data_IF_573213135506
#
_entry.id   IF_573213135506
#
_cell.length_a   1.000
_cell.length_b   1.000
_cell.length_c   1.000
_cell.angle_alpha   90.00
_cell.angle_beta   90.00
_cell.angle_gamma   90.00
#
_symmetry.space_group_name_H-M   'P 1'
#
loop_
_entity.id
_entity.type
_entity.pdbx_description
1 polymer ?
#
# COMPACT_ATOMS: atom_id res chain seq x y z
N UNK A 1 7.43 3.67 10.31
CA UNK A 1 7.98 4.93 9.50
C UNK A 1 6.93 4.76 8.25
N UNK A 2 6.33 5.87 8.10
CA UNK A 2 5.11 5.84 6.70
C UNK A 2 5.61 6.83 6.39
N UNK A 3 5.74 6.60 4.47
CA UNK A 3 5.82 7.55 3.05
C UNK A 3 4.71 7.91 3.54
N UNK A 4 4.25 9.38 3.28
CA UNK A 4 3.43 10.52 2.91
C UNK A 4 2.44 10.83 1.86
N UNK A 5 1.28 9.73 1.82
CA UNK A 5 0.71 10.28 0.51
C UNK A 5 0.33 11.38 0.24
N UNK A 6 1.23 11.74 -0.33
CA UNK A 6 1.32 13.53 -0.99
C UNK A 6 0.01 13.84 -1.91
N UNK A 7 -0.72 14.37 -2.27
CA UNK A 7 -1.45 14.72 -3.05
C UNK A 7 -0.91 16.02 -4.18
N UNK A 8 0.08 15.99 -3.92
CA UNK A 8 0.89 17.32 -4.98
C UNK A 8 2.18 16.76 -5.52
N UNK A 9 2.02 17.61 -6.46
CA UNK A 9 3.52 16.69 -7.50
C UNK A 9 5.19 17.32 -6.15
N UNK A 10 5.66 16.35 -6.18
CA UNK A 10 6.77 16.93 -5.07
C UNK A 10 7.86 16.82 -6.45
N UNK A 11 8.67 18.43 -6.10
CA UNK A 11 9.92 18.94 -7.07
C UNK A 11 11.08 17.80 -6.73
N UNK A 12 10.91 17.24 -5.29
CA UNK A 12 12.13 15.91 -5.46
C UNK A 12 11.33 14.64 -5.08
N UNK A 13 11.02 14.08 -5.95
CA UNK A 13 10.55 12.49 -5.26
C UNK A 13 10.97 11.73 -4.57
N UNK A 14 12.66 11.54 -5.06
CA UNK A 14 13.28 11.01 -4.73
C UNK A 14 14.30 11.18 -3.04
N UNK A 15 14.02 12.41 -2.71
CA UNK A 15 14.51 12.34 -1.39
C UNK A 15 13.13 12.64 -0.65
N UNK A 16 12.30 13.20 -0.91
CA UNK A 16 10.67 13.44 -0.31
C UNK A 16 9.59 12.19 -0.07
N UNK A 17 9.88 11.40 -1.07
CA UNK A 17 8.93 9.72 -1.05
C UNK A 17 9.73 8.99 -1.15
N UNK A 18 10.75 8.13 -1.98
CA UNK A 18 11.19 6.96 -2.19
C UNK A 18 12.23 6.84 -1.27
N UNK A 19 13.38 8.11 -1.28
CA UNK A 19 14.07 7.64 0.16
C UNK A 19 13.62 7.56 1.76
N UNK A 20 12.57 8.18 1.95
CA UNK A 20 11.95 8.06 3.30
C UNK A 20 11.26 6.94 3.29
N UNK A 21 11.03 6.40 2.22
CA UNK A 21 9.93 4.88 2.48
C UNK A 21 10.45 3.73 2.39
N UNK A 22 12.12 3.96 1.85
CA UNK A 22 13.06 2.89 1.54
C UNK A 22 13.96 2.78 2.82
N UNK A 23 14.82 3.93 3.26
CA UNK A 23 15.32 4.02 4.19
C UNK A 23 14.54 3.98 5.62
N UNK A 24 13.25 4.12 5.19
CA UNK A 24 12.76 4.47 6.89
C UNK A 24 12.41 3.20 7.22
N UNK A 25 12.00 2.27 6.23
CA UNK A 25 11.68 0.87 6.31
C UNK A 25 12.56 -0.24 6.60
N UNK A 26 14.19 0.06 6.29
CA UNK A 26 15.63 -0.71 6.29
C UNK A 26 15.52 -0.27 8.02
N UNK A 27 15.71 1.08 7.80
CA UNK A 27 15.95 1.36 9.46
C UNK A 27 15.26 0.54 10.59
N UNK A 28 13.84 0.67 10.48
CA UNK A 28 13.08 -0.35 11.10
C UNK A 28 13.21 -1.95 11.23
N UNK A 29 13.77 -2.32 9.95
CA UNK A 29 13.79 -4.27 9.91
C UNK A 29 14.91 -4.43 10.83
N UNK A 30 16.12 -3.59 10.63
CA UNK A 30 17.64 -3.69 11.27
C UNK A 30 17.33 -3.20 12.91
N UNK A 31 16.47 -2.56 13.08
CA UNK A 31 16.06 -2.10 14.91
C UNK A 31 15.44 -3.75 14.97
N UNK A 32 14.76 -4.08 14.61
CA UNK A 32 13.95 -5.51 14.45
C UNK A 32 14.83 -6.72 14.68
N UNK A 33 15.49 -6.72 13.79
CA UNK A 33 16.76 -7.63 13.77
C UNK A 33 17.33 -7.76 14.93
N UNK A 34 18.14 -6.33 15.51
CA UNK A 34 18.65 -6.34 16.93
C UNK A 34 18.18 -6.20 17.73
N UNK A 35 16.77 -6.24 17.97
CA UNK A 35 15.98 -6.69 18.96
C UNK A 35 15.62 -7.92 19.10
N UNK A 36 15.97 -8.84 18.18
CA UNK A 36 15.36 -10.33 18.16
C UNK A 36 13.66 -10.28 18.32
N UNK A 37 13.30 -9.29 17.53
CA UNK A 37 12.09 -9.58 17.20
C UNK A 37 11.16 -10.49 16.50
N UNK A 38 10.40 -11.18 16.87
CA UNK A 38 10.09 -12.53 15.71
C UNK A 38 9.25 -12.37 14.92
N UNK A 39 8.26 -11.72 14.56
CA UNK A 39 7.85 -11.22 13.57
C UNK A 39 7.51 -9.45 13.32
N UNK A 40 7.91 -8.72 12.15
CA UNK A 40 7.56 -7.72 11.93
C UNK A 40 6.15 -7.62 10.83
N UNK A 41 5.14 -7.10 10.66
CA UNK A 41 3.94 -6.62 10.36
C UNK A 41 4.46 -5.60 9.78
N UNK A 42 4.14 -5.39 7.99
CA UNK A 42 4.41 -4.26 7.42
C UNK A 42 3.47 -4.14 6.53
N UNK A 43 2.53 -2.56 7.23
CA UNK A 43 1.18 -1.90 5.83
C UNK A 43 2.45 -1.88 4.23
N UNK A 44 2.09 -2.55 3.57
CA UNK A 44 2.18 -1.78 2.16
C UNK A 44 1.08 -1.27 1.54
N UNK A 45 0.80 -1.49 0.57
CA UNK A 45 -0.43 -1.06 -0.08
C UNK A 45 -0.40 -1.81 -1.27
N UNK A 46 -1.96 -1.56 -1.56
CA UNK A 46 -2.16 -2.10 -3.20
C UNK A 46 -1.25 -1.93 -4.34
N UNK A 47 -0.92 -0.09 -4.11
CA UNK A 47 0.20 0.10 -5.03
C UNK A 47 1.66 -0.16 -5.31
N UNK A 48 1.99 -1.24 -4.49
CA UNK A 48 2.91 -2.54 -4.50
C UNK A 48 2.19 -3.16 -5.74
N UNK A 49 1.01 -3.74 -6.05
CA UNK A 49 0.47 -4.43 -6.42
C UNK A 49 -0.03 -4.23 -8.46
N UNK A 50 -0.65 -3.30 -8.21
CA UNK A 50 -1.56 -3.05 -9.17
C UNK A 50 -1.15 -2.11 -10.29
N UNK A 51 0.01 -2.22 -10.74
CA UNK A 51 0.21 -1.38 -12.07
C UNK A 51 1.51 -1.72 -12.59
N UNK A 52 1.25 -2.53 -13.50
CA UNK A 52 2.16 -3.68 -14.98
C UNK A 52 1.07 -3.25 -16.35
N UNK A 53 1.56 -2.70 -16.94
CA UNK A 53 1.59 -2.13 -18.27
C UNK A 53 1.00 -3.76 -19.30
N UNK A 54 1.72 -4.39 -18.54
CA UNK A 54 2.06 -5.90 -19.29
C UNK A 54 1.00 -7.04 -19.09
N UNK A 55 0.44 -7.10 -17.63
CA UNK A 55 -0.70 -7.83 -17.38
C UNK A 55 -2.43 -8.13 -18.25
N UNK A 56 -2.42 -8.84 -18.44
CA UNK A 56 -3.55 -9.13 -19.19
C UNK A 56 -4.52 -8.52 -18.93
N UNK A 57 -5.82 -7.99 -19.35
CA UNK A 57 -6.72 -7.52 -19.33
C UNK A 57 -7.84 -8.46 -18.68
N UNK A 58 -8.35 -8.25 -17.82
CA UNK A 58 -9.50 -8.87 -17.40
C UNK A 58 -9.31 -10.30 -16.36
N UNK A 59 -7.72 -10.42 -16.35
CA UNK A 59 -6.92 -11.16 -15.20
C UNK A 59 -7.11 -10.75 -13.68
N UNK A 60 -7.46 -11.28 -13.02
CA UNK A 60 -7.68 -10.96 -11.39
C UNK A 60 -5.60 -10.94 -11.08
N UNK A 61 -5.45 -9.68 -10.15
CA UNK A 61 -4.23 -9.71 -9.70
C UNK A 61 -4.44 -10.56 -7.91
N UNK A 62 -3.62 -10.78 -7.80
CA UNK A 62 -3.14 -11.82 -6.31
C UNK A 62 -1.93 -10.90 -5.57
N UNK A 63 -1.82 -11.62 -4.69
CA UNK A 63 -0.28 -11.46 -3.23
C UNK A 63 0.59 -11.35 -4.37
N UNK A 64 0.77 -12.43 -5.65
CA UNK A 64 1.87 -13.37 -6.65
C UNK A 64 2.32 -11.66 -7.45
N UNK A 65 1.69 -10.94 -7.54
CA UNK A 65 1.38 -9.95 -8.45
C UNK A 65 2.14 -8.23 -8.24
N UNK A 66 2.94 -8.01 -8.79
CA UNK A 66 4.09 -7.04 -8.59
C UNK A 66 3.80 -5.40 -9.46
N UNK A 67 4.25 -4.39 -9.07
CA UNK A 67 4.25 -3.23 -9.68
C UNK A 67 5.10 -3.03 -10.38
N UNK A 68 4.93 -2.31 -11.88
CA UNK A 68 6.40 -2.50 -12.42
C UNK A 68 6.97 -1.41 -12.04
N UNK A 69 8.71 -1.21 -11.76
CA UNK A 69 9.33 -0.43 -10.76
C UNK A 69 9.23 0.62 -12.14
N UNK A 70 9.87 0.08 -13.12
CA UNK A 70 10.46 1.11 -14.92
C UNK A 70 9.05 1.77 -14.91
N UNK A 71 8.00 1.05 -15.44
CA UNK A 71 6.33 1.98 -15.26
C UNK A 71 6.25 2.84 -14.25
N UNK A 72 6.27 2.79 -13.12
CA UNK A 72 5.95 3.19 -11.62
C UNK A 72 7.31 4.25 -12.28
N UNK A 73 8.77 4.57 -12.54
CA UNK A 73 9.01 5.74 -12.77
C UNK A 73 9.61 6.62 -13.92
N UNK A 74 8.71 6.02 -15.18
CA UNK A 74 8.64 6.58 -16.31
C UNK A 74 7.39 7.45 -16.40
N UNK A 75 6.34 6.82 -15.87
CA UNK A 75 4.83 7.16 -15.58
C UNK A 75 4.79 8.54 -14.49
N UNK A 76 6.20 8.98 -13.37
CA UNK A 76 6.21 9.53 -12.44
C UNK A 76 5.38 9.30 -11.56
N UNK A 77 4.90 7.99 -11.22
CA UNK A 77 3.82 7.37 -10.32
C UNK A 77 4.59 6.97 -8.72
N UNK A 78 5.13 8.08 -8.39
CA UNK A 78 6.20 8.21 -7.45
C UNK A 78 5.33 7.78 -6.06
N UNK A 79 4.11 7.89 -6.04
CA UNK A 79 4.11 7.14 -4.83
C UNK A 79 4.03 5.22 -4.73
N UNK A 80 3.75 5.07 -5.53
CA UNK A 80 3.62 3.92 -6.13
C UNK A 80 4.75 2.44 -6.44
N UNK A 81 5.69 4.01 -7.01
CA UNK A 81 6.77 3.54 -6.97
C UNK A 81 7.55 3.50 -5.40
N UNK A 82 7.10 4.38 -4.65
CA UNK A 82 7.76 3.96 -3.20
C UNK A 82 7.35 3.30 -2.07
N UNK A 83 6.58 2.83 -2.75
CA UNK A 83 6.06 1.84 -1.92
C UNK A 83 6.05 0.33 -2.30
N UNK A 84 6.52 0.15 -3.91
CA UNK A 84 7.07 -1.18 -4.23
C UNK A 84 8.22 -1.40 -3.82
N UNK A 85 9.11 -0.21 -4.28
CA UNK A 85 10.73 -0.43 -3.88
C UNK A 85 10.68 -0.66 -2.00
N UNK A 86 9.95 -0.14 -1.29
CA UNK A 86 10.55 -0.12 0.16
C UNK A 86 9.81 -1.79 0.90
N UNK A 87 8.55 -2.10 -0.11
CA UNK A 87 8.51 -3.61 0.31
C UNK A 87 8.96 -4.81 -0.59
N UNK A 88 9.64 -4.12 -1.75
CA UNK A 88 10.74 -4.97 -2.30
C UNK A 88 12.01 -5.34 -0.86
N UNK A 89 12.47 -4.15 -1.33
CA UNK A 89 13.64 -3.86 0.27
C UNK A 89 13.37 -4.91 1.51
N UNK A 90 12.35 -4.64 1.90
CA UNK A 90 11.62 -5.45 3.07
C UNK A 90 12.18 -7.11 2.47
N UNK A 91 11.22 -7.61 1.87
CA UNK A 91 11.54 -9.15 1.59
C UNK A 91 13.21 -9.34 1.42
N UNK A 92 13.89 -8.69 0.91
CA UNK A 92 14.86 -8.89 0.26
C UNK A 92 15.76 -8.80 1.64
N UNK A 93 15.69 -7.83 2.88
CA UNK A 93 16.23 -8.03 4.07
C UNK A 93 15.53 -9.37 4.85
N UNK A 94 14.60 -9.38 4.85
CA UNK A 94 14.12 -10.61 5.30
C UNK A 94 14.39 -11.96 5.03
N UNK A 95 14.90 -12.33 3.75
CA UNK A 95 15.18 -13.45 3.18
C UNK A 95 16.73 -13.53 4.05
N UNK A 96 17.51 -12.46 3.86
CA UNK A 96 18.88 -12.03 4.40
C UNK A 96 19.68 -12.56 5.56
N UNK A 97 18.01 -11.87 6.21
CA UNK A 97 18.45 -12.04 7.97
C UNK A 97 17.61 -12.87 8.41
N UNK A 98 16.82 -13.41 8.03
CA UNK A 98 15.82 -14.44 8.21
C UNK A 98 14.95 -13.52 9.35
N UNK A 99 14.79 -12.62 9.64
CA UNK A 99 13.45 -12.14 10.02
C UNK A 99 12.05 -12.45 9.32
N UNK A 100 11.52 -12.83 10.27
CA UNK A 100 10.02 -12.84 9.50
C UNK A 100 8.98 -11.69 9.09
N UNK A 101 9.35 -11.67 8.01
CA UNK A 101 8.26 -10.22 8.02
C UNK A 101 6.95 -10.87 6.82
N UNK A 102 5.90 -9.91 7.10
CA UNK A 102 4.29 -10.33 6.53
C UNK A 102 3.93 -9.07 6.19
N UNK A 103 3.64 -8.87 4.80
CA UNK A 103 3.00 -7.55 4.49
C UNK A 103 1.51 -7.80 4.26
N UNK A 104 0.82 -6.65 4.67
CA UNK A 104 -0.63 -5.71 4.29
C UNK A 104 -0.67 -5.07 3.48
N UNK A 105 -1.46 -5.59 2.53
CA UNK A 105 -1.52 -4.60 0.92
C UNK A 105 -2.98 -4.16 1.09
N UNK A 106 -3.40 -3.07 1.90
CA UNK A 106 -4.49 -2.32 1.69
C UNK A 106 -4.86 -2.04 0.29
N UNK A 107 -5.98 -1.35 0.02
CA UNK A 107 -6.66 -0.42 -0.67
C UNK A 107 -6.80 0.85 -0.38
N UNK A 108 -7.89 1.97 -0.54
CA UNK A 108 -8.43 2.57 0.02
C UNK A 108 -8.98 2.88 0.88
N UNK A 109 -8.08 2.78 2.39
CA UNK A 109 -8.46 2.65 3.71
C UNK A 109 -9.68 4.03 3.53
N UNK A 110 -10.67 3.93 4.80
CA UNK A 110 -11.82 4.24 4.75
C UNK A 110 -12.51 3.96 5.72
N UNK A 111 -13.45 4.86 6.70
CA UNK A 111 -13.85 4.29 7.91
C UNK A 111 -14.01 6.10 8.75
N UNK A 112 -14.25 5.02 10.09
CA UNK A 112 -14.29 6.79 11.33
C UNK A 112 -12.73 6.89 11.57
N UNK A 113 -12.97 8.10 11.28
CA UNK A 113 -11.86 8.66 11.92
C UNK A 113 -11.47 9.35 13.43
N UNK A 114 -10.06 8.53 13.79
CA UNK A 114 -10.19 8.94 15.58
C UNK A 114 -9.07 10.10 15.63
N UNK A 115 -8.96 10.72 14.59
CA UNK A 115 -8.12 12.39 14.41
C UNK A 115 -9.13 12.79 13.92
N UNK A 116 -9.30 14.52 14.24
CA UNK A 116 -9.73 15.69 13.49
C UNK A 116 -9.27 15.75 12.32
N UNK A 117 -8.21 15.04 11.77
CA UNK A 117 -7.48 15.61 10.37
C UNK A 117 -8.13 14.08 9.33
N UNK A 118 -8.79 14.74 8.13
CA UNK A 118 -8.73 14.00 6.73
C UNK A 118 -7.36 13.28 6.33
N UNK A 119 -7.08 11.78 6.42
CA UNK A 119 -6.19 11.59 5.37
C UNK A 119 -6.25 11.55 4.29
N UNK A 120 -5.30 11.07 3.75
CA UNK A 120 -5.51 11.09 1.74
C UNK A 120 -6.37 10.25 1.43
N UNK A 121 -6.77 9.18 1.58
CA UNK A 121 -7.62 8.29 1.61
C UNK A 121 -8.69 8.96 1.91
N UNK A 122 -9.65 9.12 2.77
CA UNK A 122 -10.60 9.65 3.13
C UNK A 122 -10.79 11.22 2.22
N UNK A 123 -10.21 12.12 1.96
CA UNK A 123 -10.11 13.44 1.06
C UNK A 123 -10.76 12.69 -0.09
N UNK A 124 -10.42 11.63 -0.79
CA UNK A 124 -11.34 10.94 -2.11
C UNK A 124 -12.83 10.79 -1.87
N UNK A 125 -13.12 10.85 -0.41
CA UNK A 125 -14.65 10.49 -0.29
C UNK A 125 -14.90 12.13 -0.33
N UNK A 126 -14.25 12.67 0.12
CA UNK A 126 -15.11 14.38 0.79
C UNK A 126 -14.67 14.57 -0.20
N UNK A 127 -13.95 14.78 -1.66
CA UNK A 127 -13.58 15.53 -2.97
C UNK A 127 -15.32 14.67 -3.84
N UNK A 128 -14.93 13.71 -3.87
CA UNK A 128 -16.31 12.75 -4.12
C UNK A 128 -17.56 13.60 -3.50
N UNK A 129 -18.09 13.96 -2.29
CA UNK A 129 -18.93 14.63 -2.11
C UNK A 129 -19.29 15.87 -2.01
N UNK A 130 -17.82 16.79 -2.24
CA UNK A 130 -18.00 17.85 -2.57
C UNK A 130 -18.42 18.55 -4.73
N UNK A 131 -18.31 17.10 -5.30
CA UNK A 131 -18.33 16.78 -6.92
C UNK A 131 -17.68 16.97 -7.31
N UNK A 132 -16.43 16.58 -7.20
CA UNK A 132 -15.03 16.56 -7.50
C UNK A 132 -15.35 15.69 -9.02
N UNK A 133 -15.49 15.80 -10.17
CA UNK A 133 -15.44 14.95 -11.59
C UNK A 133 -14.58 13.97 -11.97
N UNK A 134 -13.12 14.16 -11.70
CA UNK A 134 -12.28 13.60 -11.37
C UNK A 134 -11.64 12.31 -10.91
N UNK A 135 -12.43 11.91 -9.28
CA UNK A 135 -12.70 11.13 -8.53
C UNK A 135 -13.64 10.34 -9.26
N UNK A 136 -15.15 10.60 -9.62
CA UNK A 136 -15.38 9.78 -10.55
C UNK A 136 -15.42 8.64 -11.57
N UNK A 137 -14.69 8.51 -12.46
CA UNK A 137 -13.87 8.47 -13.44
C UNK A 137 -13.03 7.37 -13.14
N UNK A 138 -12.54 6.83 -11.67
CA UNK A 138 -11.55 6.08 -11.26
C UNK A 138 -12.28 5.11 -10.60
N UNK A 139 -12.25 3.73 -10.76
CA UNK A 139 -12.70 2.64 -9.97
C UNK A 139 -12.08 2.53 -9.25
N UNK A 140 -12.48 2.41 -7.56
CA UNK A 140 -11.78 2.75 -6.34
C UNK A 140 -12.34 1.41 -6.19
N UNK A 141 -11.28 0.92 -5.33
CA UNK A 141 -11.37 -0.74 -4.25
C UNK A 141 -11.17 0.24 -2.94
N UNK A 142 -12.06 0.05 -2.00
CA UNK A 142 -12.22 0.81 -0.95
C UNK A 142 -11.99 -0.94 0.16
N UNK A 143 -11.49 -0.21 1.44
CA UNK A 143 -11.47 -1.36 2.81
C UNK A 143 -11.74 -0.62 3.89
N UNK A 144 -12.78 -0.92 5.13
CA UNK A 144 -12.75 -0.38 6.61
C UNK A 144 -11.47 -0.35 6.69
N UNK A 145 -11.11 0.66 7.81
CA UNK A 145 -10.26 0.74 8.59
C UNK A 145 -9.84 -0.43 9.65
N UNK A 146 -11.31 -0.55 9.98
CA UNK A 146 -11.38 -1.73 11.41
C UNK A 146 -10.98 -3.04 10.44
N UNK A 147 -11.34 -3.24 9.56
CA UNK A 147 -10.67 -4.14 8.58
C UNK A 147 -9.43 -4.58 8.41
N UNK A 148 -9.04 -3.35 8.21
CA UNK A 148 -7.47 -3.17 7.99
C UNK A 148 -6.69 -3.49 9.44
N UNK A 149 -7.13 -3.38 10.33
CA UNK A 149 -6.55 -3.36 11.83
C UNK A 149 -6.90 -5.19 12.31
N UNK A 150 -8.00 -5.35 12.33
CA UNK A 150 -8.34 -6.95 12.14
C UNK A 150 -7.12 -7.74 11.56
N UNK A 151 -7.17 -7.82 10.09
CA UNK A 151 -6.36 -8.25 9.60
C UNK A 151 -4.65 -8.12 10.12
N UNK A 152 -4.48 -6.87 10.00
CA UNK A 152 -3.18 -6.81 10.67
C UNK A 152 -2.46 -7.30 12.00
N UNK A 153 -3.98 -7.41 12.89
CA UNK A 153 -3.74 -8.68 13.92
C UNK A 153 -3.81 -9.86 13.99
N UNK A 154 -4.72 -10.25 12.73
CA UNK A 154 -4.82 -11.85 12.24
C UNK A 154 -3.22 -11.98 11.79
N UNK A 155 -2.60 -11.30 10.82
CA UNK A 155 -1.61 -11.69 10.35
C UNK A 155 -0.21 -11.63 10.95
N UNK A 156 -0.40 -10.93 12.46
CA UNK A 156 0.90 -10.79 13.80
C UNK A 156 0.78 -12.22 14.29
N UNK A 157 -0.70 -12.96 14.71
CA UNK A 157 -0.63 -13.64 15.65
C UNK A 157 -0.78 -15.36 15.01
N UNK A 158 -1.03 -15.03 13.68
CA UNK A 158 -1.15 -16.46 13.09
C UNK A 158 -0.14 -17.10 12.65
N UNK A 159 0.79 -18.09 13.09
CA UNK A 159 2.62 -18.21 12.79
C UNK A 159 2.72 -19.27 11.51
N UNK A 160 1.67 -19.71 10.68
CA UNK A 160 2.23 -20.49 9.51
C UNK A 160 2.01 -19.03 8.82
N UNK A 161 1.00 -17.76 8.92
CA UNK A 161 1.00 -17.20 7.58
C UNK A 161 2.30 -16.54 7.43
N UNK A 162 2.60 -16.49 5.70
CA UNK A 162 3.75 -15.90 5.93
C UNK A 162 3.40 -15.17 3.93
N UNK A 163 4.48 -14.08 3.66
CA UNK A 163 4.45 -13.51 2.25
C UNK A 163 3.14 -12.21 2.33
N UNK A 164 2.25 -12.34 1.33
CA UNK A 164 1.68 -10.49 0.92
C UNK A 164 0.36 -11.05 1.38
N UNK A 165 -0.70 -10.08 1.77
CA UNK A 165 -1.94 -10.43 1.93
C UNK A 165 -2.64 -8.64 1.45
N UNK A 166 -3.51 -9.52 0.28
CA UNK A 166 -4.62 -7.90 -0.03
C UNK A 166 -5.21 -7.77 1.17
N UNK A 167 -5.72 -6.66 1.28
CA UNK A 167 -6.60 -6.31 1.86
C UNK A 167 -7.58 -5.23 1.48
N UNK A 168 -8.92 -5.95 0.74
CA UNK A 168 -9.45 -4.72 0.08
C UNK A 168 -11.00 -5.54 -0.21
N UNK A 169 -12.17 -4.91 0.11
CA UNK A 169 -13.73 -5.31 -0.42
C UNK A 169 -13.30 -5.84 -1.48
N UNK A 170 -14.26 -6.50 -1.88
CA UNK A 170 -15.24 -7.01 -3.28
C UNK A 170 -15.40 -5.51 -4.05
N UNK A 171 -14.63 -5.35 -5.33
CA UNK A 171 -14.88 -4.64 -6.31
C UNK A 171 -16.81 -4.41 -6.98
N UNK A 172 -17.56 -3.62 -6.59
CA UNK A 172 -18.18 -3.64 -7.05
C UNK A 172 -18.88 -3.36 -8.91
N UNK A 173 -19.04 -4.19 -9.24
CA UNK A 173 -19.20 -4.10 -11.06
C UNK A 173 -20.36 -2.52 -10.97
N UNK A 174 -19.69 -1.68 -11.61
CA UNK A 174 -20.41 -0.37 -11.78
C UNK A 174 -21.54 -0.71 -12.21
N UNK A 175 -22.89 0.11 -11.64
CA UNK A 175 -24.04 -0.23 -12.53
C UNK A 175 -24.02 0.36 -13.93
N UNK A 176 -24.57 0.16 -14.70
CA UNK A 176 -24.53 0.53 -16.15
C UNK A 176 -25.32 2.02 -16.03
N UNK A 177 -24.51 3.30 -16.49
CA UNK A 177 -25.34 4.72 -16.42
C UNK A 177 -26.76 4.12 -17.11
N UNK A 178 -28.00 4.45 -16.35
CA UNK A 178 -29.25 4.61 -17.48
C UNK A 178 -29.10 5.43 -18.06
#
# INVERSE_FOLDING_TARGET
VACPVLANHTPNPEANLIAPAVTGTMNVLKACSEAKVKRVVMVSSVAAVMTNPSWPEGKPMDEDCWSDVDYCRTTENWYYLSKTLAELQAFDYAKRSGLDVVTVCPSLVIGPLLQPTVNASSSVIVDFLKGDNEVKSKIRNFVDVRDVADALILVYETPEVSGRYICSSHARKGCPSG
#
